data_IF_482046538435
#
_entry.id   IF_482046538435
#
_cell.length_a   1.000
_cell.length_b   1.000
_cell.length_c   1.000
_cell.angle_alpha   90.00
_cell.angle_beta   90.00
_cell.angle_gamma   90.00
#
_symmetry.space_group_name_H-M   'P 1'
#
loop_
_entity.id
_entity.type
_entity.pdbx_description
1 polymer ?
#
# COMPACT_ATOMS: atom_id res chain seq x y z
N UNK A 1 2.34 -19.45 -2.18
CA UNK A 1 2.36 -19.40 -0.49
C UNK A 1 1.13 -18.39 -0.01
N UNK A 2 1.59 -17.13 0.12
CA UNK A 2 0.97 -16.18 0.41
C UNK A 2 -0.48 -15.90 -0.17
N UNK A 3 -0.43 -15.62 -1.49
CA UNK A 3 -1.51 -15.16 -2.05
C UNK A 3 -2.79 -16.53 -2.40
N UNK A 4 -2.16 -17.84 -2.30
CA UNK A 4 -3.35 -18.62 -1.43
C UNK A 4 -3.70 -18.28 -0.28
N UNK A 5 -3.20 -17.90 0.77
CA UNK A 5 -3.66 -17.43 1.37
C UNK A 5 -4.50 -16.62 1.77
N UNK A 6 -4.55 -15.50 1.31
CA UNK A 6 -5.25 -14.50 1.39
C UNK A 6 -6.38 -14.69 0.26
N UNK A 7 -6.48 -15.50 -1.22
CA UNK A 7 -7.49 -15.49 -1.81
C UNK A 7 -8.64 -16.71 -0.48
N UNK A 8 -7.77 -17.72 0.19
CA UNK A 8 -8.50 -18.36 1.02
C UNK A 8 -9.52 -17.21 2.21
N UNK A 9 -8.60 -16.48 2.98
CA UNK A 9 -9.40 -15.16 3.75
C UNK A 9 -10.21 -14.71 3.25
N UNK A 10 -9.38 -14.05 2.27
CA UNK A 10 -10.89 -13.09 1.74
C UNK A 10 -11.89 -13.36 0.75
N UNK A 11 -12.05 -15.28 0.29
CA UNK A 11 -13.05 -15.45 0.33
C UNK A 11 -14.19 -16.24 1.23
N UNK A 12 -13.74 -15.93 3.16
CA UNK A 12 -14.27 -16.58 4.04
C UNK A 12 -13.88 -18.41 3.75
N UNK A 13 -13.07 -18.74 3.10
CA UNK A 13 -13.12 -20.44 2.97
C UNK A 13 -12.29 -20.74 4.27
N UNK A 14 -11.06 -19.84 5.05
CA UNK A 14 -10.98 -19.78 6.12
C UNK A 14 -10.95 -18.38 6.46
N UNK A 15 -11.65 -18.80 7.88
CA UNK A 15 -11.74 -17.45 8.83
C UNK A 15 -10.99 -17.81 10.15
N UNK A 16 -10.77 -16.99 11.18
CA UNK A 16 -10.05 -16.81 12.14
C UNK A 16 -11.22 -16.78 13.42
N UNK A 17 -10.76 -17.71 14.52
CA UNK A 17 -11.72 -17.52 15.54
C UNK A 17 -11.49 -16.12 16.86
N UNK A 18 -12.11 -16.22 17.98
CA UNK A 18 -11.78 -15.14 19.10
C UNK A 18 -11.06 -16.02 19.83
N UNK A 19 -10.47 -15.47 20.90
CA UNK A 19 -9.96 -16.11 21.85
C UNK A 19 -10.43 -16.52 22.62
N UNK A 20 -11.59 -17.02 22.53
CA UNK A 20 -13.23 -17.54 23.45
C UNK A 20 -13.03 -19.49 22.31
N UNK A 21 -12.72 -19.48 20.94
CA UNK A 21 -12.66 -20.54 20.27
C UNK A 21 -14.26 -19.95 19.40
N UNK A 22 -14.75 -18.56 19.87
CA UNK A 22 -15.82 -18.65 19.08
C UNK A 22 -15.70 -18.43 17.55
N UNK A 23 -16.67 -18.44 16.44
CA UNK A 23 -16.33 -17.18 15.10
C UNK A 23 -16.56 -15.96 15.35
N UNK A 24 -16.24 -15.38 14.98
CA UNK A 24 -16.60 -13.64 14.32
C UNK A 24 -17.97 -13.37 13.97
N UNK A 25 -18.48 -12.38 13.95
CA UNK A 25 -19.94 -11.97 12.81
C UNK A 25 -19.13 -12.32 11.60
N UNK A 26 -20.30 -12.08 10.97
CA UNK A 26 -20.17 -11.99 9.76
C UNK A 26 -19.65 -10.79 8.60
N UNK A 27 -18.69 -10.98 7.89
CA UNK A 27 -18.35 -9.67 7.46
C UNK A 27 -19.24 -8.70 6.11
N UNK A 28 -19.21 -6.82 6.91
CA UNK A 28 -19.84 -6.31 6.14
C UNK A 28 -19.34 -5.94 4.76
N UNK A 29 -20.22 -5.76 3.88
CA UNK A 29 -19.58 -5.19 2.63
C UNK A 29 -19.84 -3.80 2.42
N UNK A 30 -18.55 -3.08 2.38
CA UNK A 30 -18.47 -1.60 2.23
C UNK A 30 -17.98 -0.93 1.18
N UNK A 31 -18.38 0.44 0.48
CA UNK A 31 -17.30 1.43 -0.45
C UNK A 31 -16.18 1.42 0.89
N UNK A 32 -15.13 1.43 -0.28
CA UNK A 32 -13.89 2.17 0.82
C UNK A 32 -13.91 3.32 1.17
N UNK A 33 -14.78 4.60 0.02
CA UNK A 33 -15.40 5.45 0.95
C UNK A 33 -15.97 5.35 2.65
N UNK A 34 -16.29 4.82 2.84
CA UNK A 34 -17.50 4.31 4.03
C UNK A 34 -16.43 3.61 5.01
N UNK A 35 -14.97 3.50 4.59
CA UNK A 35 -13.98 3.00 5.85
C UNK A 35 -12.64 4.03 5.84
N UNK A 36 -12.63 5.03 4.67
CA UNK A 36 -11.31 5.54 5.08
C UNK A 36 -11.77 7.05 4.20
N UNK A 37 -10.65 7.74 4.17
CA UNK A 37 -11.04 9.09 3.42
C UNK A 37 -9.97 8.92 2.35
N UNK A 38 -9.97 9.39 0.87
CA UNK A 38 -9.23 9.42 0.12
C UNK A 38 -8.65 10.54 -0.44
N UNK A 39 -7.36 10.86 -0.79
CA UNK A 39 -6.83 11.83 -1.33
C UNK A 39 -6.14 11.94 -2.09
N UNK A 40 -5.88 13.23 -2.90
CA UNK A 40 -4.82 12.64 -4.03
C UNK A 40 -3.20 13.50 -3.70
N UNK A 41 -2.16 13.68 -4.30
CA UNK A 41 -1.43 14.33 -4.06
C UNK A 41 -1.40 15.42 -5.04
N UNK A 42 -0.45 16.61 -4.84
CA UNK A 42 -0.08 17.82 -5.29
C UNK A 42 -0.21 17.57 -6.99
N UNK A 43 -1.32 18.64 -7.91
CA UNK A 43 -0.98 18.50 -9.09
C UNK A 43 0.16 19.14 -9.62
N UNK A 44 0.94 20.19 -9.09
CA UNK A 44 1.71 21.07 -9.50
C UNK A 44 2.99 20.04 -9.66
N UNK A 45 4.10 20.14 -10.34
CA UNK A 45 5.16 19.68 -10.48
C UNK A 45 6.10 20.89 -9.63
N UNK A 46 6.64 20.62 -8.08
CA UNK A 46 7.15 21.52 -7.58
C UNK A 46 8.91 22.12 -7.51
N UNK A 47 9.42 22.77 -7.63
CA UNK A 47 10.76 22.62 -8.06
C UNK A 47 11.12 21.80 -7.21
N UNK A 48 12.19 21.16 -7.53
CA UNK A 48 12.96 20.28 -6.71
C UNK A 48 14.45 20.95 -6.21
N UNK A 49 14.89 20.33 -4.34
CA UNK A 49 15.84 20.62 -4.07
C UNK A 49 16.78 19.34 -4.31
N UNK A 50 18.41 19.98 -3.51
CA UNK A 50 19.38 18.83 -3.47
C UNK A 50 19.14 18.28 -1.83
N UNK A 51 18.01 18.48 -1.00
CA UNK A 51 18.02 18.47 0.15
C UNK A 51 16.37 19.18 0.57
N UNK A 52 16.07 18.42 1.48
CA UNK A 52 14.50 19.05 2.09
C UNK A 52 14.03 18.21 3.04
N UNK A 53 12.42 18.03 2.27
CA UNK A 53 11.65 17.11 2.58
C UNK A 53 11.02 16.16 1.58
N UNK A 54 11.13 15.22 1.31
CA UNK A 54 10.80 13.85 0.70
C UNK A 54 9.51 14.52 -0.27
N UNK A 55 9.64 13.71 -1.47
CA UNK A 55 8.36 14.30 -2.20
C UNK A 55 8.17 12.33 -2.84
N UNK A 56 7.07 12.26 -2.76
CA UNK A 56 6.86 10.58 -3.06
C UNK A 56 6.20 10.70 -4.30
N UNK A 57 6.51 9.63 -5.26
CA UNK A 57 5.32 9.62 -6.51
C UNK A 57 5.56 8.15 -6.69
N UNK A 58 5.03 7.27 -8.05
CA UNK A 58 4.36 6.19 -8.35
C UNK A 58 5.54 4.87 -8.39
N UNK A 59 6.96 5.55 -8.64
CA UNK A 59 8.01 4.99 -8.59
C UNK A 59 8.53 4.53 -7.08
N UNK A 60 8.52 5.08 -5.90
CA UNK A 60 8.70 5.08 -4.39
C UNK A 60 7.69 3.34 -4.26
N UNK A 61 6.44 3.85 -4.37
CA UNK A 61 5.12 2.64 -4.02
C UNK A 61 5.73 1.51 -4.98
N UNK A 62 6.10 1.34 -6.32
CA UNK A 62 6.45 0.60 -7.01
C UNK A 62 7.72 -0.47 -6.55
N UNK A 63 8.62 0.35 -6.73
CA UNK A 63 9.95 -0.02 -6.14
C UNK A 63 9.91 -0.21 -5.00
N UNK A 64 8.83 -0.12 -3.49
CA UNK A 64 9.26 -0.01 -2.52
C UNK A 64 10.24 0.33 -1.88
N UNK A 65 10.89 1.59 -2.21
CA UNK A 65 12.29 2.13 -1.80
C UNK A 65 11.94 3.80 -1.55
N UNK A 66 11.77 4.39 -0.58
CA UNK A 66 11.38 5.73 0.29
C UNK A 66 12.34 6.38 0.43
N UNK A 67 13.75 5.62 0.22
CA UNK A 67 15.08 6.44 0.56
C UNK A 67 15.48 7.24 -0.20
N UNK A 68 15.27 6.64 -1.47
CA UNK A 68 15.88 7.32 -2.73
C UNK A 68 15.09 8.66 -3.45
N UNK A 69 14.34 9.90 -3.15
CA UNK A 69 13.14 10.58 -3.02
C UNK A 69 14.34 11.61 -3.47
N UNK A 70 13.31 12.38 -4.60
CA UNK A 70 13.52 13.78 -4.15
C UNK A 70 13.05 14.46 -3.57
N UNK A 71 13.25 15.75 -3.24
CA UNK A 71 12.69 16.75 -2.39
C UNK A 71 12.25 18.34 -2.68
N UNK A 72 11.19 18.33 -1.51
CA UNK A 72 11.00 19.65 -1.72
C UNK A 72 11.50 21.00 -0.57
N UNK A 73 10.76 22.44 -0.85
CA UNK A 73 11.44 23.09 0.76
C UNK A 73 10.15 22.73 1.57
N UNK A 74 10.40 23.12 2.66
CA UNK A 74 9.97 23.31 3.82
C UNK A 74 8.77 24.36 3.76
N UNK A 75 8.62 25.18 2.92
CA UNK A 75 7.62 26.31 2.73
C UNK A 75 6.40 25.38 1.87
N UNK A 76 7.04 24.77 0.77
CA UNK A 76 6.11 24.15 -0.24
C UNK A 76 5.60 23.07 0.47
N UNK A 77 6.22 22.06 1.21
CA UNK A 77 5.72 21.35 2.26
C UNK A 77 4.41 21.56 3.17
N UNK A 78 4.87 22.91 3.73
CA UNK A 78 3.71 23.45 4.66
C UNK A 78 2.34 24.00 3.91
N UNK A 79 2.60 24.32 2.95
CA UNK A 79 1.47 24.61 1.71
C UNK A 79 0.55 23.20 1.73
N UNK A 80 1.21 22.15 1.34
CA UNK A 80 0.44 20.93 1.27
C UNK A 80 0.13 20.74 2.13
N UNK A 81 0.75 20.89 3.66
CA UNK A 81 -0.11 19.91 4.36
C UNK A 81 -1.33 20.42 4.71
N UNK A 82 -1.42 21.50 4.92
CA UNK A 82 -3.16 22.44 5.15
C UNK A 82 -3.93 21.74 4.62
N UNK A 83 -3.38 21.14 3.23
CA UNK A 83 -4.93 19.94 2.56
C UNK A 83 -5.03 18.53 3.23
N UNK A 84 -3.51 18.12 3.03
CA UNK A 84 -3.61 16.55 3.80
C UNK A 84 -1.99 16.30 4.13
N UNK A 85 -1.86 15.20 4.99
CA UNK A 85 -0.94 15.07 5.61
C UNK A 85 -0.52 13.60 5.57
N UNK A 86 1.07 13.08 5.37
CA UNK A 86 0.76 11.51 5.11
C UNK A 86 1.00 11.35 6.67
N UNK A 87 0.27 10.54 7.24
CA UNK A 87 0.61 10.19 8.63
C UNK A 87 0.73 8.20 8.97
N UNK A 88 1.17 7.93 10.35
CA UNK A 88 1.29 6.24 10.38
C UNK A 88 0.08 5.73 9.96
N UNK A 89 -0.02 4.82 9.71
CA UNK A 89 -1.25 3.75 9.42
C UNK A 89 -1.88 4.51 7.85
N UNK A 90 -1.56 5.19 7.23
CA UNK A 90 -2.14 5.51 6.05
C UNK A 90 -1.57 4.92 4.96
N UNK A 91 -2.21 4.78 3.81
CA UNK A 91 -1.72 3.63 2.81
C UNK A 91 -1.32 5.14 1.52
N UNK A 92 -0.36 4.47 0.83
CA UNK A 92 -0.52 5.30 -0.43
C UNK A 92 -0.60 4.31 -1.28
N UNK A 93 -1.19 4.48 -2.21
CA UNK A 93 -1.50 3.48 -3.59
C UNK A 93 -1.73 4.54 -5.16
N UNK A 94 -0.89 3.76 -5.80
CA UNK A 94 -0.99 4.36 -7.06
C UNK A 94 -2.03 4.00 -8.23
N UNK A 95 -2.37 5.43 -8.78
CA UNK A 95 -3.87 5.70 -9.38
C UNK A 95 -3.44 6.69 -11.23
N UNK A 96 -1.77 6.37 -11.72
CA UNK A 96 -1.65 6.71 -12.88
C UNK A 96 -0.45 5.99 -13.02
N UNK A 97 -0.57 5.39 -14.53
CA UNK A 97 0.15 4.95 -14.77
C UNK A 97 -0.20 3.61 -15.29
N UNK A 98 0.45 3.12 -13.33
CA UNK A 98 0.65 1.99 -12.84
C UNK A 98 -0.48 1.95 -11.60
N UNK A 99 -1.46 1.29 -11.05
CA UNK A 99 -2.60 1.49 -10.36
C UNK A 99 -2.84 0.58 -9.75
N UNK A 100 -2.78 0.43 -8.29
CA UNK A 100 -3.46 -0.31 -7.46
C UNK A 100 -2.28 -0.68 -6.46
N UNK A 101 -1.11 -0.77 -6.88
CA UNK A 101 0.10 -1.04 -5.96
C UNK A 101 -0.07 0.06 -4.89
N UNK A 102 0.19 -0.92 -3.79
CA UNK A 102 -0.09 -0.17 -2.43
C UNK A 102 1.03 -0.40 -1.35
N UNK A 103 1.62 0.57 -0.42
CA UNK A 103 1.97 0.53 0.42
C UNK A 103 1.23 1.13 2.19
N UNK A 104 1.49 0.18 2.49
CA UNK A 104 1.00 0.67 3.86
C UNK A 104 2.13 1.79 4.92
N UNK A 105 2.20 3.28 5.01
CA UNK A 105 2.78 3.82 5.80
C UNK A 105 3.19 3.48 7.45
N UNK A 106 4.29 2.65 7.69
CA UNK A 106 4.30 2.01 9.26
C UNK A 106 5.26 2.65 10.07
N UNK A 107 6.37 3.62 9.18
CA UNK A 107 6.66 4.68 10.38
C UNK A 107 6.67 6.05 10.29
N UNK A 108 7.02 6.57 11.13
CA UNK A 108 6.84 7.93 11.02
C UNK A 108 7.12 9.03 9.87
N UNK A 109 6.51 9.45 9.59
CA UNK A 109 7.01 10.29 7.89
C UNK A 109 6.99 11.83 7.88
N UNK A 110 7.52 11.93 7.27
CA UNK A 110 7.51 13.95 7.18
C UNK A 110 7.63 13.71 5.51
N UNK A 111 6.80 13.50 4.62
CA UNK A 111 6.76 13.81 3.44
C UNK A 111 5.63 14.33 2.60
N UNK A 112 5.89 15.03 1.33
CA UNK A 112 4.41 15.32 0.26
C UNK A 112 4.32 13.92 -0.50
N UNK A 113 3.70 14.09 -1.67
CA UNK A 113 2.95 13.16 -2.39
C UNK A 113 2.34 14.07 -3.83
N UNK A 114 2.91 13.11 -4.85
CA UNK A 114 2.66 13.64 -6.21
C UNK A 114 0.95 13.24 -6.83
N UNK A 115 0.35 13.57 -7.27
CA UNK A 115 -1.34 13.72 -7.99
C UNK A 115 -1.02 11.97 -8.22
N UNK A 116 -0.28 11.56 -8.77
CA UNK A 116 -0.15 9.71 -9.55
C UNK A 116 0.07 9.14 -8.30
N UNK A 117 -0.34 9.63 -6.83
CA UNK A 117 -0.83 9.03 -5.94
C UNK A 117 -1.91 9.08 -5.34
N UNK A 118 -3.04 7.84 -4.60
CA UNK A 118 -4.18 8.38 -3.80
C UNK A 118 -3.39 7.89 -2.22
N UNK A 119 -3.80 8.80 -1.30
CA UNK A 119 -3.26 8.63 -0.43
C UNK A 119 -5.08 8.12 0.49
N UNK A 120 -4.91 7.04 0.97
CA UNK A 120 -5.90 6.70 1.53
C UNK A 120 -5.92 6.08 2.99
N UNK A 121 -6.73 7.03 4.21
CA UNK A 121 -6.48 7.12 5.58
C UNK A 121 -7.63 6.71 5.94
N UNK A 122 -7.51 5.01 6.77
CA UNK A 122 -8.67 4.42 7.68
C UNK A 122 -9.06 4.83 8.31
N UNK A 123 -10.51 4.79 8.68
CA UNK A 123 -11.23 5.43 9.91
C UNK A 123 -10.93 4.63 10.91
N UNK A 124 -10.98 4.69 11.76
CA UNK A 124 -10.88 4.18 13.85
C UNK A 124 -11.47 3.28 13.71
N UNK A 125 -12.58 2.56 13.01
CA UNK A 125 -13.07 1.57 12.85
C UNK A 125 -12.55 0.22 11.69
N UNK A 126 -11.06 0.74 10.96
CA UNK A 126 -10.60 0.12 10.12
C UNK A 126 -8.85 0.03 10.26
N UNK A 127 -8.37 -1.26 10.11
CA UNK A 127 -7.46 -1.75 10.56
C UNK A 127 -6.37 -0.89 9.41
N UNK A 128 -5.31 -0.33 9.38
CA UNK A 128 -4.74 0.35 8.30
C UNK A 128 -4.03 -0.97 7.12
N UNK A 129 -3.41 -2.01 8.01
CA UNK A 129 -2.77 -2.92 7.72
C UNK A 129 -3.29 -4.06 6.83
N UNK A 130 -4.65 -4.30 7.96
CA UNK A 130 -5.77 -5.32 6.73
C UNK A 130 -6.22 -4.67 5.93
N UNK A 131 -6.32 -3.10 5.37
CA UNK A 131 -6.82 -2.74 4.38
C UNK A 131 -5.94 -2.67 2.80
N UNK A 132 -4.85 -2.51 3.59
CA UNK A 132 -3.63 -2.44 2.56
C UNK A 132 -3.99 -3.91 2.28
N UNK A 133 -3.53 -5.00 3.21
CA UNK A 133 -3.60 -5.96 2.47
C UNK A 133 -4.58 -6.99 1.47
N UNK A 134 -6.19 -6.10 1.94
CA UNK A 134 -7.22 -6.15 1.20
C UNK A 134 -6.65 -5.37 -0.39
N UNK A 135 -6.43 -4.03 -0.31
CA UNK A 135 -5.96 -3.40 -2.03
C UNK A 135 -5.27 -4.60 -2.32
N UNK A 136 -4.55 -5.11 -1.73
CA UNK A 136 -3.53 -6.32 -2.65
C UNK A 136 -3.96 -7.54 -2.79
N UNK A 137 -5.11 -7.90 -2.38
CA UNK A 137 -6.20 -9.12 -3.08
C UNK A 137 -6.49 -8.95 -4.35
N UNK A 138 -6.97 -9.99 -4.84
CA UNK A 138 -7.26 -10.02 -6.52
C UNK A 138 -8.63 -9.75 -6.51
N UNK A 139 -9.66 -9.51 -5.35
CA UNK A 139 -10.97 -9.06 -5.16
C UNK A 139 -11.27 -7.54 -5.18
N UNK A 140 -10.17 -6.79 -4.87
CA UNK A 140 -10.02 -4.84 -5.10
C UNK A 140 -8.87 -4.76 -6.50
N UNK A 141 -8.74 -5.62 -6.71
CA UNK A 141 -7.34 -5.63 -8.01
C UNK A 141 -8.34 -5.77 -8.89
N UNK A 142 -8.87 -6.06 -8.88
CA UNK A 142 -10.24 -6.53 -9.79
C UNK A 142 -11.82 -5.26 -10.05
N UNK A 143 -11.65 -4.88 -9.02
CA UNK A 143 -12.68 -3.44 -8.67
C UNK A 143 -11.95 -2.27 -9.22
N UNK A 144 -10.53 -2.15 -9.11
CA UNK A 144 -9.62 -1.12 -9.49
C UNK A 144 -9.82 -1.54 -11.03
N UNK A 145 -9.56 -2.57 -11.52
CA UNK A 145 -9.74 -2.81 -13.08
C UNK A 145 -10.74 -2.38 -13.96
N UNK A 146 -11.94 -2.66 -13.55
CA UNK A 146 -13.21 -1.85 -14.07
C UNK A 146 -13.36 -1.16 -13.58
N UNK A 147 -12.73 0.03 -12.95
CA UNK A 147 -13.16 1.22 -12.92
C UNK A 147 -12.07 2.49 -13.66
N UNK A 148 -11.13 1.61 -14.06
CA UNK A 148 -9.61 2.13 -15.05
C UNK A 148 -10.29 2.46 -16.03
N UNK A 149 -9.85 3.62 -16.15
CA UNK A 149 -9.97 4.22 -17.94
C UNK A 149 -8.95 3.68 -18.60
N UNK A 150 -9.44 3.31 -19.10
CA UNK A 150 -8.07 2.35 -19.55
C UNK A 150 -7.28 2.86 -21.67
N UNK A 151 -8.77 4.43 -21.50
CA UNK A 151 -8.34 4.57 -22.97
C UNK A 151 -7.61 5.62 -23.18
N UNK A 152 -7.08 5.93 -21.42
CA UNK A 152 -6.22 7.21 -21.25
C UNK A 152 -4.90 6.78 -21.36
N UNK A 153 -3.55 7.33 -21.76
CA UNK A 153 -2.46 7.04 -21.84
C UNK A 153 -1.85 8.24 -21.21
N UNK A 154 -0.89 8.09 -20.04
CA UNK A 154 -1.19 6.69 -19.34
C UNK A 154 -2.78 6.53 -18.66
N UNK A 155 -3.04 5.23 -18.18
CA UNK A 155 -4.09 4.81 -17.98
C UNK A 155 -4.16 5.38 -16.32
N UNK A 156 -5.27 5.71 -16.14
CA UNK A 156 -6.29 6.38 -14.97
C UNK A 156 -7.20 6.00 -13.94
N UNK A 157 -6.98 5.84 -12.91
CA UNK A 157 -8.61 5.96 -12.10
C UNK A 157 -8.69 6.83 -11.13
N UNK A 158 -10.28 7.34 -11.35
CA UNK A 158 -10.48 8.67 -10.60
C UNK A 158 -10.95 8.38 -9.21
N UNK A 159 -10.36 9.22 -7.96
CA UNK A 159 -10.59 9.18 -6.32
C UNK A 159 -11.63 8.78 -6.36
N UNK A 160 -13.21 9.12 -6.85
CA UNK A 160 -14.34 8.95 -6.46
C UNK A 160 -14.72 7.55 -6.94
N UNK A 161 -14.00 7.33 -8.18
CA UNK A 161 -13.88 5.83 -8.25
C UNK A 161 -13.20 4.83 -7.64
N UNK A 162 -12.26 4.90 -7.13
CA UNK A 162 -11.47 4.61 -5.94
C UNK A 162 -12.20 4.43 -5.14
N UNK A 163 -13.01 5.13 -4.43
CA UNK A 163 -14.03 5.17 -3.48
C UNK A 163 -14.82 4.37 -3.45
N UNK A 164 -15.85 4.50 -4.48
CA UNK A 164 -16.83 3.33 -5.25
C UNK A 164 -15.87 1.70 -4.95
N UNK A 165 -15.05 1.66 -4.91
CA UNK A 165 -14.28 0.25 -4.70
C UNK A 165 -15.13 -0.48 -3.25
N UNK A 166 -15.48 -2.04 -3.85
CA UNK A 166 -16.01 -2.90 -2.71
C UNK A 166 -14.98 -3.37 -1.45
N UNK A 167 -14.85 -3.17 -0.39
CA UNK A 167 -14.53 -3.62 0.70
C UNK A 167 -14.87 -4.76 1.45
N UNK A 168 -14.58 -5.83 1.79
CA UNK A 168 -15.16 -6.80 2.98
C UNK A 168 -14.56 -6.52 4.15
N UNK A 169 -15.21 -5.84 4.94
CA UNK A 169 -14.89 -5.83 6.25
C UNK A 169 -14.92 -6.71 7.81
N UNK A 170 -14.28 -7.27 7.95
CA UNK A 170 -14.59 -8.18 9.28
C UNK A 170 -14.69 -7.19 10.42
N UNK A 171 -14.95 -7.58 11.63
CA UNK A 171 -14.91 -7.10 12.57
C UNK A 171 -13.37 -6.74 13.15
N UNK A 172 -13.39 -5.65 14.14
CA UNK A 172 -11.49 -4.94 13.85
C UNK A 172 -10.69 -6.14 14.37
N UNK A 173 -10.93 -6.92 15.75
CA UNK A 173 -10.28 -7.91 15.98
C UNK A 173 -9.93 -9.13 15.20
N UNK A 174 -10.97 -9.49 14.13
CA UNK A 174 -10.50 -10.39 13.03
C UNK A 174 -9.80 -9.67 11.96
N UNK A 175 -9.91 -8.63 11.58
CA UNK A 175 -8.67 -7.55 11.26
C UNK A 175 -7.54 -7.36 11.89
N UNK A 176 -7.37 -6.95 12.70
CA UNK A 176 -6.39 -7.33 13.12
C UNK A 176 -5.22 -8.83 13.19
N UNK A 177 -5.95 -9.46 13.29
CA UNK A 177 -5.29 -10.90 13.07
C UNK A 177 -4.65 -11.55 11.66
N UNK A 178 -6.08 -11.07 10.80
CA UNK A 178 -5.53 -11.15 9.06
C UNK A 178 -4.52 -10.50 9.22
N UNK A 179 -4.36 -9.05 9.68
CA UNK A 179 -3.52 -8.12 9.32
C UNK A 179 -1.64 -8.77 9.65
N UNK A 180 -2.11 -9.41 10.90
CA UNK A 180 -0.79 -9.75 11.73
C UNK A 180 -0.53 -11.01 10.67
N UNK A 181 -1.34 -11.73 10.40
CA UNK A 181 -0.79 -13.28 9.57
C UNK A 181 0.08 -12.48 8.34
N UNK A 182 -0.85 -12.22 7.45
CA UNK A 182 -0.12 -11.57 6.57
C UNK A 182 0.68 -10.68 6.11
N UNK A 183 1.27 -9.61 7.24
CA UNK A 183 2.39 -9.13 7.58
C UNK A 183 3.39 -10.15 7.79
N UNK A 184 3.35 -10.89 8.93
CA UNK A 184 4.33 -11.88 9.03
C UNK A 184 5.02 -12.80 8.09
N UNK A 185 4.04 -13.12 6.84
CA UNK A 185 4.22 -13.13 5.70
C UNK A 185 4.90 -13.27 4.85
N UNK A 186 4.52 -11.52 4.73
CA UNK A 186 5.23 -10.64 4.11
C UNK A 186 7.00 -10.33 4.84
N UNK A 187 7.02 -10.08 6.21
CA UNK A 187 8.48 -10.30 6.60
C UNK A 187 9.26 -11.64 6.38
N UNK A 188 8.42 -12.78 6.54
CA UNK A 188 9.36 -13.75 5.89
C UNK A 188 9.89 -14.13 4.48
N UNK A 189 8.89 -13.94 3.66
CA UNK A 189 8.83 -13.72 1.96
C UNK A 189 10.52 -12.58 1.61
N UNK A 190 10.17 -11.32 2.68
CA UNK A 190 11.47 -10.06 2.15
C UNK A 190 13.05 -10.97 2.83
N UNK A 191 12.66 -11.43 4.27
CA UNK A 191 14.05 -12.31 4.83
C UNK A 191 14.48 -13.51 4.36
N UNK A 192 13.81 -14.54 3.15
CA UNK A 192 14.63 -15.26 2.39
C UNK A 192 14.78 -14.45 0.98
N UNK A 193 13.70 -13.14 0.50
CA UNK A 193 14.82 -12.76 -0.34
C UNK A 193 16.14 -12.04 -0.08
N UNK A 194 15.92 -11.51 0.80
CA UNK A 194 17.62 -10.74 1.20
C UNK A 194 18.34 -12.16 1.16
N UNK A 195 18.22 -12.76 1.33
CA UNK A 195 19.06 -14.47 1.77
C UNK A 195 19.71 -14.70 0.43
N UNK A 196 18.72 -15.07 -0.24
CA UNK A 196 18.78 -15.20 -1.86
C UNK A 196 19.73 -13.96 -2.79
N UNK A 197 19.29 -12.58 -2.29
CA UNK A 197 20.27 -11.89 -2.92
C UNK A 197 21.41 -12.15 -2.50
N UNK A 198 21.99 -12.19 -0.97
CA UNK A 198 23.26 -12.27 -0.98
C UNK A 198 23.81 -13.20 -0.71
N UNK A 199 23.24 -14.27 -1.29
CA UNK A 199 23.76 -15.96 -1.69
C UNK A 199 24.05 -15.81 -3.47
N UNK A 200 23.62 -14.89 -4.27
CA UNK A 200 23.60 -14.73 -5.48
C UNK A 200 24.92 -13.89 -5.56
N UNK A 201 24.73 -12.73 -4.73
CA UNK A 201 26.30 -11.69 -4.61
C UNK A 201 27.51 -12.48 -4.19
N UNK A 202 27.43 -13.22 -2.84
CA UNK A 202 28.40 -14.41 -2.84
C UNK A 202 28.77 -15.02 -3.51
N UNK A 203 28.17 -16.01 -4.67
CA UNK A 203 28.44 -16.86 -5.70
C UNK A 203 28.96 -15.69 -7.14
N UNK A 204 28.55 -14.65 -6.85
CA UNK A 204 29.61 -14.29 -8.34
C UNK A 204 30.95 -13.48 -7.68
N UNK A 205 30.67 -12.93 -6.27
CA UNK A 205 32.61 -12.72 -5.82
C UNK A 205 32.99 -13.98 -6.23
N UNK A 206 33.01 -15.29 -5.61
CA UNK A 206 33.76 -16.18 -5.97
C UNK A 206 33.58 -16.50 -7.42
N UNK A 207 32.99 -16.55 -8.15
CA UNK A 207 33.36 -16.80 -9.52
C UNK A 207 34.17 -16.00 -10.37
N UNK A 208 34.32 -14.35 -9.80
CA UNK A 208 35.03 -13.54 -10.12
C UNK A 208 36.66 -13.77 -10.22
N UNK A 209 36.50 -14.68 -8.59
CA UNK A 209 38.25 -14.74 -7.88
C UNK A 209 38.50 -16.62 -8.62
N UNK A 210 37.81 -17.38 -9.28
CA UNK A 210 38.33 -18.40 -9.55
C UNK A 210 38.83 -17.97 -11.04
N UNK A 211 38.01 -17.14 -11.84
CA UNK A 211 38.77 -16.95 -13.37
C UNK A 211 39.55 -15.90 -13.37
N UNK A 212 40.34 -15.29 -12.41
CA UNK A 212 41.29 -14.11 -13.02
C UNK A 212 42.64 -14.48 -12.43
#
# INVERSE_FOLDING_TARGET
>A
YKQGMMQRIFSQTLRFKNDNGADYPEWEVKYLKNVSAIYDGTHMTPDYQASGVPFYSVEHVTSDNFNDTKFISAEVFEKECKRVKIEKNDILMTRIGDIGTSKLIDWDVKASFYVSLALIKPFTTTVGAYLNQYIRSSYFQRELYQRTIHVAFPKKINLGEIGECVVKLPNFDEQTKIAQLLTELDDKINAVDAQIQSAQQWKQGLLQQMFV
#
